data_IF_239591209751
#
_entry.id   IF_239591209751
#
_cell.length_a   1.000
_cell.length_b   1.000
_cell.length_c   1.000
_cell.angle_alpha   90.00
_cell.angle_beta   90.00
_cell.angle_gamma   90.00
#
_symmetry.space_group_name_H-M   'P 1'
#
loop_
_entity.id
_entity.type
_entity.pdbx_description
1 polymer ?
#
# COMPACT_ATOMS: atom_id res chain seq x y z
N UNK A 1 18.21 7.51 -17.73
CA UNK A 1 18.14 6.53 -16.77
C UNK A 1 17.47 5.33 -17.52
N UNK A 2 17.93 3.93 -17.67
CA UNK A 2 17.12 3.09 -18.75
C UNK A 2 15.75 3.12 -17.88
N UNK A 3 14.50 3.08 -18.76
CA UNK A 3 13.59 2.70 -18.37
C UNK A 3 13.03 1.38 -17.30
N UNK A 4 13.82 0.68 -17.39
CA UNK A 4 13.95 -0.69 -16.92
C UNK A 4 14.32 -0.22 -15.40
N UNK A 5 15.08 0.64 -14.94
CA UNK A 5 16.22 0.76 -13.91
C UNK A 5 14.54 1.58 -12.89
N UNK A 6 14.48 2.58 -13.70
CA UNK A 6 13.12 3.48 -13.13
C UNK A 6 11.84 2.81 -12.78
N UNK A 7 11.59 1.94 -13.20
CA UNK A 7 10.39 1.19 -13.10
C UNK A 7 11.17 -0.22 -11.98
N UNK A 8 12.12 -0.60 -11.95
CA UNK A 8 12.84 -1.43 -10.85
C UNK A 8 12.82 -1.02 -9.69
N UNK A 9 13.57 0.31 -9.40
CA UNK A 9 13.68 1.11 -8.25
C UNK A 9 12.35 1.49 -7.56
N UNK A 10 11.20 1.84 -8.37
CA UNK A 10 9.90 2.10 -7.98
C UNK A 10 9.10 1.06 -7.69
N UNK A 11 9.28 -0.18 -8.09
CA UNK A 11 9.06 -1.51 -7.33
C UNK A 11 9.39 -1.82 -6.27
N UNK A 12 10.88 -1.87 -6.22
CA UNK A 12 11.72 -2.14 -5.14
C UNK A 12 11.56 -1.48 -3.78
N UNK A 13 11.34 -0.14 -4.44
CA UNK A 13 10.72 0.99 -3.07
C UNK A 13 9.40 1.25 -2.45
N UNK A 14 8.11 0.53 -3.32
CA UNK A 14 7.06 0.67 -3.15
C UNK A 14 6.84 -1.03 -2.19
N UNK A 15 7.65 -1.98 -2.75
CA UNK A 15 7.63 -3.27 -1.63
C UNK A 15 8.28 -2.78 -0.45
N UNK A 16 9.71 -2.27 -0.18
CA UNK A 16 10.18 -1.90 0.59
C UNK A 16 9.18 -0.63 2.03
N UNK A 17 8.54 -0.12 1.21
CA UNK A 17 7.77 1.06 1.80
C UNK A 17 6.58 0.23 2.48
N UNK A 18 5.74 -0.92 2.01
CA UNK A 18 4.99 -1.49 2.55
C UNK A 18 5.69 -2.84 3.83
N UNK A 19 6.61 -2.92 3.54
CA UNK A 19 7.56 -3.98 4.66
C UNK A 19 8.12 -3.19 5.84
N UNK A 20 8.95 -2.14 5.83
CA UNK A 20 9.65 -1.36 6.39
C UNK A 20 9.72 0.14 6.55
N UNK A 21 9.47 0.95 5.23
CA UNK A 21 9.71 2.31 6.02
C UNK A 21 8.28 2.90 5.34
N UNK A 22 7.43 4.07 5.98
CA UNK A 22 6.05 4.00 5.78
C UNK A 22 6.08 5.41 4.85
N UNK A 23 5.71 5.68 4.05
CA UNK A 23 6.21 7.01 2.76
C UNK A 23 7.34 7.03 1.63
N UNK A 24 7.95 6.56 1.87
CA UNK A 24 9.49 6.31 0.80
C UNK A 24 8.74 6.05 -0.53
N UNK A 25 7.78 4.96 -0.78
CA UNK A 25 7.41 5.47 -2.44
C UNK A 25 6.55 6.28 -2.89
N UNK A 26 6.14 7.05 -2.32
CA UNK A 26 5.05 8.29 -3.19
C UNK A 26 6.25 9.04 -3.16
N UNK A 27 7.27 9.22 -2.67
CA UNK A 27 8.20 10.73 -2.89
C UNK A 27 9.49 9.95 -3.85
N UNK A 28 9.33 8.39 -4.24
CA UNK A 28 9.71 7.93 -5.59
C UNK A 28 8.95 8.43 -6.36
N UNK A 29 7.46 8.19 -6.36
CA UNK A 29 6.54 7.93 -7.37
C UNK A 29 6.71 9.51 -8.03
N UNK A 30 6.90 10.52 -7.38
CA UNK A 30 6.23 12.04 -7.28
C UNK A 30 7.84 12.39 -8.12
N UNK A 31 8.87 11.95 -7.80
CA UNK A 31 10.11 12.23 -8.16
C UNK A 31 10.03 11.76 -9.52
N UNK A 32 9.66 10.28 -9.64
CA UNK A 32 9.73 10.06 -11.27
C UNK A 32 9.27 10.24 -12.30
N UNK A 33 7.58 11.05 -11.16
CA UNK A 33 6.43 11.69 -12.63
C UNK A 33 7.10 13.07 -12.85
N UNK A 34 7.49 13.73 -12.13
CA UNK A 34 8.63 14.83 -12.56
C UNK A 34 9.57 14.80 -13.24
N UNK A 35 10.26 13.78 -13.38
CA UNK A 35 11.84 13.94 -13.93
C UNK A 35 11.00 13.19 -15.64
N UNK A 36 9.58 13.27 -15.55
CA UNK A 36 9.22 12.66 -17.37
C UNK A 36 9.77 11.08 -17.42
N UNK A 37 10.37 10.14 -16.77
CA UNK A 37 11.13 8.89 -16.98
C UNK A 37 9.88 7.73 -17.33
N UNK A 38 8.71 8.34 -17.10
CA UNK A 38 8.01 7.03 -17.65
C UNK A 38 6.36 7.23 -17.64
N UNK A 39 5.17 6.92 -18.38
CA UNK A 39 4.16 7.27 -18.53
C UNK A 39 3.52 7.20 -16.75
N UNK A 40 2.98 8.25 -16.72
CA UNK A 40 2.09 7.97 -15.51
C UNK A 40 1.17 6.83 -14.87
N UNK A 41 0.56 6.36 -15.29
CA UNK A 41 -0.10 4.99 -15.65
C UNK A 41 0.67 3.64 -15.12
N UNK A 42 1.85 3.46 -15.87
CA UNK A 42 2.75 2.58 -15.63
C UNK A 42 3.38 2.51 -14.27
N UNK A 43 3.72 3.92 -13.95
CA UNK A 43 4.54 4.16 -12.63
C UNK A 43 2.99 3.69 -11.59
N UNK A 44 2.17 4.56 -11.69
CA UNK A 44 1.38 3.86 -10.94
C UNK A 44 0.58 2.25 -10.51
N UNK A 45 0.62 1.63 -11.65
CA UNK A 45 0.35 0.02 -11.92
C UNK A 45 1.55 -0.27 -11.19
N UNK A 46 3.02 -0.09 -11.17
CA UNK A 46 4.17 -1.02 -10.67
C UNK A 46 4.34 -0.97 -9.31
N UNK A 47 3.71 0.75 -9.19
CA UNK A 47 4.15 1.01 -7.45
C UNK A 47 2.98 0.53 -6.96
N UNK A 48 1.73 0.07 -7.36
CA UNK A 48 0.41 -0.57 -6.80
C UNK A 48 0.82 -1.74 -6.78
N UNK A 49 1.36 -2.69 -7.70
CA UNK A 49 1.68 -4.07 -7.58
C UNK A 49 2.77 -4.41 -6.56
N UNK A 50 3.69 -3.48 -6.75
CA UNK A 50 4.87 -3.73 -5.64
C UNK A 50 4.30 -3.54 -3.73
N UNK A 51 3.50 -2.67 -3.89
CA UNK A 51 3.05 -2.20 -2.37
C UNK A 51 1.44 -2.83 -2.19
N UNK A 52 1.11 -4.01 -3.09
CA UNK A 52 0.13 -5.21 -3.04
C UNK A 52 1.13 -6.45 -2.84
N UNK A 53 1.63 -6.25 -2.97
CA UNK A 53 3.28 -7.55 -2.60
C UNK A 53 3.63 -8.08 -1.42
N UNK A 54 4.05 -6.24 -0.89
CA UNK A 54 4.40 -6.43 0.16
C UNK A 54 3.38 -6.13 1.63
N UNK A 55 2.11 -5.62 1.38
CA UNK A 55 1.03 -6.13 1.85
C UNK A 55 0.55 -7.81 1.95
N UNK A 56 0.73 -8.58 0.81
CA UNK A 56 0.60 -9.74 0.90
C UNK A 56 1.16 -10.92 1.65
N UNK A 57 2.75 -10.21 2.34
CA UNK A 57 4.02 -10.86 2.85
C UNK A 57 3.43 -10.13 4.14
N UNK A 58 3.11 -9.07 4.38
CA UNK A 58 1.97 -8.65 6.01
C UNK A 58 1.49 -9.58 6.53
N UNK A 59 0.70 -10.20 5.32
CA UNK A 59 -0.45 -10.70 5.73
C UNK A 59 -0.08 -12.37 6.26
N UNK A 60 0.98 -12.79 4.98
CA UNK A 60 1.82 -13.83 5.31
C UNK A 60 2.58 -13.40 6.41
N UNK A 61 3.34 -12.87 7.03
CA UNK A 61 3.97 -12.51 8.61
C UNK A 61 3.32 -12.70 9.37
N UNK A 62 2.17 -12.15 9.61
CA UNK A 62 0.61 -12.09 10.54
C UNK A 62 0.31 -13.40 10.50
N UNK A 63 0.07 -14.18 9.80
CA UNK A 63 -0.57 -15.86 9.75
C UNK A 63 0.86 -16.58 10.42
N UNK A 64 2.38 -16.17 10.33
CA UNK A 64 2.94 -17.01 11.03
C UNK A 64 3.30 -16.65 12.22
N UNK A 65 3.55 -15.60 12.56
CA UNK A 65 3.92 -14.88 13.69
C UNK A 65 2.49 -13.81 14.16
N UNK A 66 2.09 -14.70 15.69
CA UNK A 66 0.83 -13.94 16.11
C UNK A 66 1.25 -12.75 17.03
N UNK A 67 1.11 -11.64 16.95
CA UNK A 67 1.03 -10.54 17.47
C UNK A 67 1.10 -10.89 19.20
N UNK A 68 2.06 -10.97 19.68
CA UNK A 68 1.84 -11.31 21.35
C UNK A 68 1.40 -10.19 22.61
N UNK A 69 1.82 -8.83 22.14
CA UNK A 69 1.36 -7.58 22.15
C UNK A 69 0.06 -6.70 21.96
N UNK A 70 -1.20 -6.92 22.26
CA UNK A 70 -2.21 -6.38 21.45
C UNK A 70 -1.69 -4.60 22.28
N UNK A 71 -1.36 -3.28 21.90
CA UNK A 71 -1.85 -1.95 22.21
C UNK A 71 -3.17 -1.88 22.22
N UNK A 72 -3.65 -1.05 23.01
CA UNK A 72 -5.27 -0.21 23.08
C UNK A 72 -5.68 -0.25 21.23
N UNK A 73 -4.92 0.35 20.62
CA UNK A 73 -4.98 1.00 19.26
C UNK A 73 -5.38 -0.54 18.75
N UNK A 74 -4.11 -1.45 18.95
CA UNK A 74 -4.49 -2.79 18.13
C UNK A 74 -5.80 -3.67 18.22
N UNK A 75 -6.24 -3.73 19.75
CA UNK A 75 -7.57 -4.38 20.49
C UNK A 75 -9.27 -3.08 19.75
N UNK A 76 -8.78 -1.83 19.35
CA UNK A 76 -9.52 -1.28 18.50
C UNK A 76 -10.29 -1.79 17.33
N UNK A 77 -8.80 -1.96 16.31
CA UNK A 77 -8.38 -2.24 14.58
C UNK A 77 -9.26 -3.70 14.91
N UNK A 78 -8.61 -4.76 16.06
CA UNK A 78 -9.03 -6.18 15.55
C UNK A 78 -10.47 -6.47 15.72
N UNK A 79 -11.16 -5.01 16.84
CA UNK A 79 -12.78 -5.27 17.42
C UNK A 79 -13.65 -4.99 16.12
N UNK A 80 -12.78 -3.82 14.99
CA UNK A 80 -13.17 -3.00 13.96
C UNK A 80 -13.06 -4.30 12.58
N UNK A 81 -12.21 -5.16 12.57
CA UNK A 81 -11.90 -6.09 11.87
C UNK A 81 -12.40 -7.38 12.07
N UNK A 82 -12.88 -7.64 13.46
CA UNK A 82 -14.12 -8.73 13.75
C UNK A 82 -15.66 -8.62 13.27
N UNK A 83 -15.71 -7.04 13.33
CA UNK A 83 -17.14 -6.64 12.78
C UNK A 83 -17.38 -5.78 11.54
N UNK A 84 -16.25 -6.06 10.71
CA UNK A 84 -16.67 -5.28 9.57
C UNK A 84 -15.64 -6.51 8.88
N UNK A 85 -14.39 -7.41 9.08
CA UNK A 85 -13.91 -8.18 8.22
C UNK A 85 -12.76 -7.58 7.34
N UNK A 86 -12.77 -8.31 5.70
CA UNK A 86 -12.09 -8.06 5.13
C UNK A 86 -12.59 -6.49 4.38
N UNK A 87 -13.75 -5.80 4.58
CA UNK A 87 -14.23 -4.50 4.11
C UNK A 87 -12.94 -3.29 5.31
N UNK A 88 -12.75 -3.92 6.33
CA UNK A 88 -12.05 -2.86 7.18
C UNK A 88 -10.34 -2.46 6.35
N UNK A 89 -10.04 -3.11 5.59
CA UNK A 89 -9.11 -3.14 3.91
C UNK A 89 -9.09 -2.01 3.67
N UNK A 90 -10.41 -1.55 3.54
CA UNK A 90 -10.99 -0.13 2.76
C UNK A 90 -10.10 0.56 3.09
N UNK A 91 -10.04 0.84 5.13
CA UNK A 91 -9.11 1.87 5.21
C UNK A 91 -7.82 1.50 5.71
N UNK A 92 -6.77 0.61 4.26
CA UNK A 92 -5.49 0.50 4.15
C UNK A 92 -5.15 1.92 3.42
N UNK A 93 -6.09 2.44 2.77
CA UNK A 93 -5.89 3.80 2.27
C UNK A 93 -4.82 5.27 2.99
N UNK A 94 -4.99 4.92 4.38
CA UNK A 94 -4.14 5.16 5.17
C UNK A 94 -2.59 4.81 5.23
N UNK A 95 -1.23 5.63 4.91
CA UNK A 95 -0.19 5.04 4.98
C UNK A 95 -0.05 4.48 6.70
N UNK A 96 0.78 3.17 6.77
CA UNK A 96 1.36 2.75 8.32
C UNK A 96 -0.37 1.65 8.26
N UNK A 97 -1.15 3.00 8.50
CA UNK A 97 -2.65 1.71 9.17
C UNK A 97 -2.95 0.42 8.38
N UNK A 98 -2.86 0.43 6.67
CA UNK A 98 -2.82 -0.68 5.92
C UNK A 98 -2.02 -1.31 6.31
N UNK A 99 -0.62 -1.44 6.67
CA UNK A 99 0.24 -2.79 6.75
C UNK A 99 0.00 -3.25 7.62
N UNK A 100 -0.18 -2.15 9.34
CA UNK A 100 -0.87 -2.83 10.51
C UNK A 100 -1.99 -3.59 10.11
N UNK A 101 -3.11 -3.23 9.68
CA UNK A 101 -4.31 -4.18 9.49
C UNK A 101 -4.43 -5.14 8.54
N UNK A 102 -2.91 -5.03 7.53
CA UNK A 102 -3.24 -6.69 6.94
C UNK A 102 -2.79 -7.69 7.58
N UNK A 103 -1.04 -7.41 8.68
CA UNK A 103 -0.52 -8.19 9.61
C UNK A 103 -1.84 -8.80 10.28
N UNK A 104 -2.60 -7.55 11.21
CA UNK A 104 -3.98 -8.24 11.83
C UNK A 104 -5.07 -8.90 11.29
N UNK A 105 -5.09 -8.58 9.85
CA UNK A 105 -6.23 -9.92 8.93
C UNK A 105 -5.59 -11.26 8.65
N UNK A 106 -3.73 -11.11 8.34
CA UNK A 106 -3.20 -12.27 8.62
C UNK A 106 -3.48 -12.91 9.75
N UNK A 107 -3.23 -12.56 10.92
CA UNK A 107 -3.29 -13.03 12.24
C UNK A 107 -4.88 -13.44 12.31
N UNK A 108 -5.92 -12.67 11.97
CA UNK A 108 -7.13 -13.56 12.05
C UNK A 108 -7.35 -14.15 11.12
N UNK A 109 -6.65 -14.94 10.58
CA UNK A 109 -6.95 -16.02 9.16
C UNK A 109 -7.73 -15.81 8.36
N UNK A 110 -8.49 -14.30 8.22
CA UNK A 110 -9.32 -13.71 7.08
C UNK A 110 -9.38 -14.99 5.49
N UNK A 111 -9.88 -15.03 4.77
CA UNK A 111 -9.99 -15.82 3.37
C UNK A 111 -9.10 -14.72 2.57
N UNK A 112 -8.30 -15.53 1.82
CA UNK A 112 -7.50 -14.38 0.78
C UNK A 112 -7.50 -13.58 -0.24
N UNK A 113 -9.02 -14.13 -1.11
CA UNK A 113 -9.73 -13.71 -1.77
C UNK A 113 -10.08 -12.05 -1.46
N UNK A 114 -11.01 -11.87 -0.30
CA UNK A 114 -11.42 -10.28 -0.05
C UNK A 114 -10.18 -9.77 0.91
N UNK A 115 -9.73 -10.48 1.51
CA UNK A 115 -8.22 -9.14 1.73
C UNK A 115 -7.41 -9.23 0.44
N UNK A 116 -7.00 -9.62 -0.44
CA UNK A 116 -6.23 -9.30 -1.58
C UNK A 116 -7.01 -8.30 -2.20
N UNK A 117 -8.82 -8.24 -2.64
CA UNK A 117 -9.33 -7.97 -3.30
C UNK A 117 -9.33 -6.18 -2.50
N UNK A 118 -9.65 -5.63 -1.35
CA UNK A 118 -9.84 -5.03 -0.87
C UNK A 118 -8.26 -4.18 -0.54
N UNK A 119 -7.45 -4.87 -0.44
CA UNK A 119 -6.07 -3.99 -0.17
C UNK A 119 -5.88 -3.75 -1.22
N UNK A 120 -5.99 -4.10 -2.71
CA UNK A 120 -5.67 -3.66 -4.21
C UNK A 120 -6.49 -2.63 -4.08
N UNK A 121 -7.80 -2.72 -4.06
CA UNK A 121 -8.47 -1.91 -4.40
C UNK A 121 -8.40 -0.16 -3.39
N UNK A 122 -7.72 -0.79 -1.82
CA UNK A 122 -7.35 0.70 -1.02
C UNK A 122 -6.09 1.43 -1.11
N UNK A 123 -4.95 0.56 -1.63
CA UNK A 123 -3.70 1.00 -2.30
C UNK A 123 -4.06 1.63 -3.93
N UNK A 124 -5.01 0.68 -4.71
CA UNK A 124 -5.17 1.50 -5.85
C UNK A 124 -5.61 2.91 -6.11
N UNK A 125 -6.45 3.48 -4.98
CA UNK A 125 -7.48 4.18 -4.60
C UNK A 125 -6.25 5.39 -4.24
N UNK A 126 -4.93 5.00 -3.48
CA UNK A 126 -4.20 5.90 -2.96
C UNK A 126 -3.32 6.38 -3.88
N UNK A 127 -3.00 6.07 -5.12
CA UNK A 127 -1.91 6.03 -5.68
C UNK A 127 -2.74 7.20 -6.87
N UNK A 128 -4.05 6.33 -7.16
CA UNK A 128 -5.15 7.24 -7.99
C UNK A 128 -5.02 8.42 -7.42
N UNK A 129 -5.40 8.86 -6.21
CA UNK A 129 -5.42 10.21 -5.68
C UNK A 129 -4.34 10.69 -6.01
N UNK A 130 -3.40 10.51 -5.35
CA UNK A 130 -1.31 10.84 -5.60
C UNK A 130 -1.63 11.70 -7.01
N UNK A 131 -1.55 10.67 -7.74
CA UNK A 131 -1.40 11.16 -9.15
C UNK A 131 -2.85 12.22 -9.84
N UNK A 132 -3.37 12.08 -9.23
CA UNK A 132 -4.54 13.25 -9.81
C UNK A 132 -4.15 14.68 -9.43
N UNK A 133 -3.70 14.32 -7.81
CA UNK A 133 -3.54 15.27 -7.21
C UNK A 133 -2.13 16.28 -7.91
N UNK A 134 -1.12 14.95 -8.49
CA UNK A 134 -0.26 15.81 -8.89
C UNK A 134 -0.24 15.91 -10.07
N UNK A 135 -0.67 15.41 -10.91
CA UNK A 135 -1.52 15.66 -12.62
C UNK A 135 -2.16 17.53 -12.31
N UNK A 136 -3.38 17.66 -11.07
CA UNK A 136 -4.00 18.61 -10.85
C UNK A 136 -2.86 19.90 -10.70
N UNK A 137 -2.02 19.56 -9.69
CA UNK A 137 -0.93 20.14 -9.10
C UNK A 137 -0.01 21.20 -10.67
N UNK A 138 0.05 20.04 -11.44
CA UNK A 138 1.18 20.25 -12.55
C UNK A 138 -0.13 21.40 -13.31
N UNK A 139 -1.03 20.96 -13.69
CA UNK A 139 -2.20 21.76 -14.74
C UNK A 139 -1.80 23.49 -14.20
N UNK A 140 -2.06 23.48 -12.63
CA UNK A 140 -2.13 24.79 -12.07
C UNK A 140 -0.87 25.63 -12.22
N UNK A 141 0.52 24.56 -12.43
CA UNK A 141 1.59 25.23 -12.08
C UNK A 141 1.85 26.09 -14.21
N UNK A 142 1.04 25.87 -14.93
CA UNK A 142 1.02 26.34 -16.29
C UNK A 142 0.12 27.41 -16.53
#
# INVERSE_FOLDING_TARGET
>A
MNELLALGSLFASSFLSATLLPGNSEAVLVALLLSGASKPWLLVAIATMGNSLGGATNVILGRFFPLRKTSRWQEKAVGWLRRYGAATLLLSWMPVIGDLLCLLAGWMRISWGPVLFFLCLGKALRYVVVAALTLQGMTWWH
#
